data_IF_196260756059
#
_entry.id   IF_196260756059
#
_cell.length_a   1.000
_cell.length_b   1.000
_cell.length_c   1.000
_cell.angle_alpha   90.00
_cell.angle_beta   90.00
_cell.angle_gamma   90.00
#
_symmetry.space_group_name_H-M   'P 1'
#
loop_
_entity.id
_entity.type
_entity.pdbx_description
1 polymer ?
#
# COMPACT_ATOMS: atom_id res chain seq x y z
N UNK A 1 -16.21 17.62 8.17
CA UNK A 1 -14.96 16.59 8.81
C UNK A 1 -16.02 15.21 8.99
N UNK A 2 -15.27 13.97 8.33
CA UNK A 2 -15.67 12.91 9.00
C UNK A 2 -15.31 12.41 10.76
N UNK A 3 -15.69 12.70 11.38
CA UNK A 3 -15.85 12.40 13.01
C UNK A 3 -15.85 10.53 12.68
N UNK A 4 -14.41 10.19 13.15
CA UNK A 4 -14.23 8.68 13.16
C UNK A 4 -14.74 8.00 14.41
N UNK A 5 -16.20 8.08 14.72
CA UNK A 5 -16.85 7.97 15.84
C UNK A 5 -16.87 6.27 16.20
N UNK A 6 -16.29 5.33 15.68
CA UNK A 6 -16.16 4.39 16.01
C UNK A 6 -14.86 3.31 14.94
N UNK A 7 -13.73 3.21 15.72
CA UNK A 7 -12.60 3.21 14.99
C UNK A 7 -12.75 1.66 15.14
N UNK A 8 -13.46 0.88 15.23
CA UNK A 8 -13.44 -0.63 14.39
C UNK A 8 -14.40 -0.90 13.38
N UNK A 9 -15.55 -0.05 13.37
CA UNK A 9 -16.30 0.09 12.02
C UNK A 9 -15.32 0.65 10.90
N UNK A 10 -14.40 1.73 11.10
CA UNK A 10 -13.53 2.36 10.26
C UNK A 10 -12.27 1.23 9.75
N UNK A 11 -12.57 0.04 10.88
CA UNK A 11 -11.14 -0.96 10.59
C UNK A 11 -11.72 -1.55 9.48
N UNK A 12 -12.91 -2.53 9.57
CA UNK A 12 -14.06 -2.81 8.54
C UNK A 12 -14.36 -2.30 7.03
N UNK A 13 -14.61 -0.61 6.92
CA UNK A 13 -14.69 -0.38 5.59
C UNK A 13 -13.44 -0.65 4.84
N UNK A 14 -13.95 -1.10 3.55
CA UNK A 14 -12.94 -1.22 2.59
C UNK A 14 -13.11 0.13 1.28
N UNK A 15 -12.15 -0.16 0.86
CA UNK A 15 -11.87 1.01 -0.18
C UNK A 15 -11.62 0.47 -1.00
N UNK A 16 -12.24 0.36 -2.43
CA UNK A 16 -12.26 -0.26 -3.28
C UNK A 16 -12.95 -1.56 -3.44
N UNK A 17 -13.01 -2.57 -3.60
CA UNK A 17 -13.35 -3.84 -3.53
C UNK A 17 -12.28 -4.91 -2.31
N UNK A 18 -10.96 -4.50 -2.09
CA UNK A 18 -10.10 -5.37 -1.68
C UNK A 18 -9.45 -4.70 -0.51
N UNK A 19 -9.13 -3.53 -0.70
CA UNK A 19 -8.12 -3.01 0.37
C UNK A 19 -9.47 -2.35 1.91
N UNK A 20 -8.72 -2.70 3.14
CA UNK A 20 -9.57 -1.56 4.31
C UNK A 20 -8.58 -0.83 4.18
N UNK A 21 -9.54 0.30 4.85
CA UNK A 21 -9.04 1.76 5.21
C UNK A 21 -7.92 1.37 5.98
N UNK A 22 -7.74 0.76 6.85
CA UNK A 22 -6.36 0.75 7.85
C UNK A 22 -5.32 0.42 7.04
N UNK A 23 -5.65 -0.67 5.80
CA UNK A 23 -4.62 -0.55 5.30
C UNK A 23 -3.87 0.36 4.39
N UNK A 24 -4.96 1.04 3.70
CA UNK A 24 -4.76 2.03 2.99
C UNK A 24 -4.25 3.17 3.81
N UNK A 25 -4.25 3.35 4.88
CA UNK A 25 -3.88 4.31 5.46
C UNK A 25 -2.15 4.34 5.73
N UNK A 26 -1.65 2.71 6.20
CA UNK A 26 -0.66 2.07 6.40
C UNK A 26 0.66 2.34 5.06
N UNK A 27 -0.10 1.83 3.79
CA UNK A 27 0.42 2.25 2.89
C UNK A 27 0.70 3.68 2.16
N UNK A 28 -0.33 4.73 2.54
CA UNK A 28 0.05 5.73 2.16
C UNK A 28 0.94 6.48 3.57
N UNK A 29 1.29 6.04 4.52
CA UNK A 29 2.06 6.34 5.81
C UNK A 29 3.85 6.41 4.74
N UNK A 30 4.35 7.92 5.29
CA UNK A 30 6.03 8.22 4.67
C UNK A 30 6.66 6.86 5.10
N UNK A 31 6.93 6.66 6.29
CA UNK A 31 7.62 5.65 6.75
C UNK A 31 6.99 4.40 6.47
N UNK A 32 6.30 4.04 5.97
CA UNK A 32 5.94 2.68 5.42
C UNK A 32 6.23 2.22 4.35
N UNK A 33 6.73 3.25 3.34
CA UNK A 33 7.37 3.29 2.30
C UNK A 33 8.89 2.76 2.11
N UNK A 34 9.58 3.85 3.13
CA UNK A 34 10.33 3.89 3.25
C UNK A 34 11.18 2.48 4.23
N UNK A 35 10.53 1.79 4.94
CA UNK A 35 10.33 0.75 5.64
C UNK A 35 10.43 0.11 4.42
N UNK A 36 9.06 -0.13 3.80
CA UNK A 36 8.75 -1.59 2.37
C UNK A 36 10.22 -1.22 1.42
N UNK A 37 11.29 0.02 1.44
CA UNK A 37 12.42 -0.02 0.44
C UNK A 37 13.70 -0.76 1.39
N UNK A 38 13.52 -0.60 3.23
CA UNK A 38 14.68 -1.05 3.37
C UNK A 38 14.70 -2.68 3.67
N UNK A 39 13.36 -2.71 3.84
CA UNK A 39 13.25 -4.38 3.88
C UNK A 39 13.17 -5.34 2.54
N UNK A 40 13.11 -4.92 1.64
CA UNK A 40 13.39 -5.28 0.23
C UNK A 40 14.38 -4.51 -0.59
N UNK A 41 15.41 -3.98 -0.62
CA UNK A 41 16.22 -3.57 -1.46
C UNK A 41 16.38 -3.88 -3.24
N UNK A 42 15.86 -4.96 -3.70
CA UNK A 42 15.60 -5.46 -4.93
C UNK A 42 14.65 -4.34 -5.39
N UNK A 43 13.56 -4.13 -4.88
CA UNK A 43 12.48 -3.28 -4.94
C UNK A 43 12.96 -1.88 -6.28
N UNK A 44 13.97 -1.39 -5.67
CA UNK A 44 14.68 0.03 -6.15
C UNK A 44 15.83 -0.65 -7.42
N UNK A 45 16.24 -2.00 -7.74
CA UNK A 45 16.35 -2.34 -8.72
C UNK A 45 15.89 -1.90 -10.27
N UNK A 46 16.58 -1.25 -11.31
CA UNK A 46 16.29 -1.28 -12.29
C UNK A 46 16.48 -3.00 -12.96
N UNK A 47 15.17 -3.05 -13.56
CA UNK A 47 15.15 -4.60 -14.79
C UNK A 47 15.07 -4.09 -15.78
N UNK A 48 16.03 -4.11 -16.86
CA UNK A 48 16.10 -3.71 -17.92
C UNK A 48 15.55 -4.70 -18.86
N UNK A 49 14.20 -4.55 -19.63
CA UNK A 49 13.44 -5.62 -20.46
C UNK A 49 12.46 -6.46 -19.67
N UNK A 50 11.98 -5.69 -18.34
CA UNK A 50 10.79 -6.05 -17.30
C UNK A 50 9.38 -5.92 -18.10
N UNK A 51 9.38 -5.32 -19.43
CA UNK A 51 8.53 -4.48 -19.63
C UNK A 51 8.02 -5.89 -20.66
N UNK A 52 8.96 -6.64 -21.63
CA UNK A 52 8.67 -7.87 -22.52
C UNK A 52 8.35 -9.04 -21.65
N UNK A 53 8.33 -9.33 -20.20
CA UNK A 53 8.49 -10.25 -19.46
C UNK A 53 6.74 -9.98 -18.78
N UNK A 54 6.18 -8.85 -18.36
CA UNK A 54 4.89 -7.99 -18.19
C UNK A 54 3.73 -8.32 -19.25
N UNK A 55 4.06 -7.29 -20.13
CA UNK A 55 3.23 -7.27 -21.61
C UNK A 55 2.91 -8.67 -22.55
N UNK A 56 3.19 -9.46 -21.89
CA UNK A 56 2.97 -10.75 -22.83
C UNK A 56 1.76 -11.28 -23.06
#
# INVERSE_FOLDING_TARGET
>A
MCDFADSDAARQLLVGRVLTVERVRQLNAKDYFYQMLKDNPEIAKIHPGIENELLK
#
